data_IF_911038700819
#
_entry.id   IF_911038700819
#
_cell.length_a   1.000
_cell.length_b   1.000
_cell.length_c   1.000
_cell.angle_alpha   90.00
_cell.angle_beta   90.00
_cell.angle_gamma   90.00
#
_symmetry.space_group_name_H-M   'P 1'
#
loop_
_entity.id
_entity.type
_entity.pdbx_description
1 polymer ?
#
# COMPACT_ATOMS: atom_id res chain seq x y z
N UNK A 1 14.23 -29.97 12.65
CA UNK A 1 14.65 -28.70 11.46
C UNK A 1 14.53 -27.52 11.82
N UNK A 2 15.83 -26.47 11.79
CA UNK A 2 15.41 -24.91 11.82
C UNK A 2 15.50 -24.70 10.65
N UNK A 3 14.10 -23.93 10.49
CA UNK A 3 14.17 -23.12 9.49
C UNK A 3 13.77 -22.25 9.95
N UNK A 4 15.56 -21.34 9.84
CA UNK A 4 16.10 -20.24 10.44
C UNK A 4 15.10 -19.24 9.01
N UNK A 5 14.45 -18.97 9.08
CA UNK A 5 13.74 -17.57 8.38
C UNK A 5 15.25 -16.66 8.14
N UNK A 6 16.03 -16.94 7.15
CA UNK A 6 16.84 -15.49 6.68
C UNK A 6 15.86 -14.28 6.14
N UNK A 7 15.33 -13.64 7.32
CA UNK A 7 14.49 -12.57 6.85
C UNK A 7 15.49 -11.33 5.99
N UNK A 8 15.61 -11.45 4.66
CA UNK A 8 15.88 -10.96 3.37
C UNK A 8 16.07 -9.47 3.67
N UNK A 9 17.15 -8.90 3.85
CA UNK A 9 17.39 -7.68 3.84
C UNK A 9 16.33 -6.95 2.80
N UNK A 10 15.23 -6.49 3.83
CA UNK A 10 14.59 -5.19 3.49
C UNK A 10 14.80 -4.12 2.98
N UNK A 11 14.44 -4.11 1.63
CA UNK A 11 15.06 -2.61 1.42
C UNK A 11 13.88 -1.16 1.87
N UNK A 12 14.32 -0.58 2.32
CA UNK A 12 13.04 0.66 2.57
C UNK A 12 12.98 1.31 1.63
N UNK A 13 11.52 0.97 1.02
CA UNK A 13 11.47 1.89 -0.38
C UNK A 13 10.48 3.25 -0.22
N UNK A 14 10.04 3.48 1.08
CA UNK A 14 9.71 5.00 1.63
C UNK A 14 9.58 5.19 3.18
N UNK A 15 9.21 6.41 3.73
CA UNK A 15 9.13 6.23 5.06
C UNK A 15 7.86 7.88 5.14
N UNK A 16 7.30 8.01 5.76
CA UNK A 16 6.87 9.40 6.10
C UNK A 16 6.55 9.50 7.69
N UNK A 17 6.40 10.60 8.72
CA UNK A 17 5.76 10.44 9.58
C UNK A 17 4.78 11.61 9.83
N UNK A 18 3.87 11.53 10.54
CA UNK A 18 2.17 12.01 10.57
C UNK A 18 2.12 12.71 11.51
N UNK A 19 1.64 13.79 11.62
CA UNK A 19 0.49 14.45 12.83
C UNK A 19 -0.04 14.41 12.67
N UNK A 20 -1.13 14.16 13.74
CA UNK A 20 -2.82 14.15 13.75
C UNK A 20 -3.23 13.67 12.54
N UNK A 21 -2.75 12.18 12.28
CA UNK A 21 -3.06 11.04 11.29
C UNK A 21 -4.33 11.25 10.61
N UNK A 22 -4.33 11.04 9.29
CA UNK A 22 -5.53 11.35 8.33
C UNK A 22 -5.78 9.92 7.56
N UNK A 23 -6.49 9.13 6.88
CA UNK A 23 -6.13 8.22 6.19
C UNK A 23 -5.59 8.42 4.81
N UNK A 24 -6.39 9.82 4.39
CA UNK A 24 -5.92 10.45 2.76
C UNK A 24 -4.77 10.54 2.88
N UNK A 25 -3.57 11.04 3.85
CA UNK A 25 -2.19 11.54 3.75
C UNK A 25 -1.68 9.84 3.68
N UNK A 26 -2.14 8.94 4.18
CA UNK A 26 -1.78 7.33 4.19
C UNK A 26 -1.91 6.92 2.73
N UNK A 27 -2.99 7.65 2.18
CA UNK A 27 -3.44 6.45 0.87
C UNK A 27 -2.48 7.79 -0.16
N UNK A 28 -2.49 9.26 -0.20
CA UNK A 28 -1.47 9.94 -0.73
C UNK A 28 -0.32 9.56 -0.97
N UNK A 29 0.60 9.35 0.51
CA UNK A 29 2.11 9.01 0.55
C UNK A 29 2.49 7.18 -0.35
N UNK A 30 1.49 6.75 -0.09
CA UNK A 30 1.82 5.03 -0.58
C UNK A 30 1.29 5.19 -2.09
N UNK A 31 0.45 6.14 -2.44
CA UNK A 31 0.25 6.22 -3.95
C UNK A 31 1.85 6.64 -4.75
N UNK A 32 2.01 8.19 -4.19
CA UNK A 32 3.31 9.03 -4.42
C UNK A 32 4.51 7.94 -4.15
N UNK A 33 4.54 7.11 -3.74
CA UNK A 33 5.74 5.87 -3.49
C UNK A 33 5.39 4.80 -4.50
N UNK A 34 4.59 4.33 -4.27
CA UNK A 34 4.27 3.08 -4.83
C UNK A 34 3.88 3.02 -6.57
N UNK A 35 3.62 3.84 -6.88
CA UNK A 35 2.45 4.16 -8.01
C UNK A 35 3.38 3.48 -9.62
N UNK A 36 4.58 3.93 -9.40
CA UNK A 36 5.63 3.76 -10.47
C UNK A 36 6.16 2.25 -10.36
N UNK A 37 5.83 1.25 -9.44
CA UNK A 37 5.66 -0.21 -9.00
C UNK A 37 4.59 -0.75 -9.51
N UNK A 38 3.53 -0.35 -10.18
CA UNK A 38 2.31 -0.79 -10.68
C UNK A 38 1.05 -1.01 -9.54
N UNK A 39 1.54 -0.64 -8.24
CA UNK A 39 0.42 -0.24 -7.13
C UNK A 39 -0.32 0.83 -7.17
N UNK A 40 -1.62 0.68 -6.84
CA UNK A 40 -2.77 1.94 -6.47
C UNK A 40 -3.60 1.76 -5.26
N UNK A 41 -3.61 2.48 -4.59
CA UNK A 41 -4.15 2.36 -3.39
C UNK A 41 -5.32 3.28 -3.18
N UNK A 42 -6.78 2.95 -3.01
CA UNK A 42 -7.78 3.22 -2.67
C UNK A 42 -8.32 3.68 -1.50
N UNK A 43 -9.35 4.90 -1.25
CA UNK A 43 -9.30 4.84 -0.09
C UNK A 43 -11.29 5.16 0.48
N UNK A 44 -12.07 4.32 0.82
CA UNK A 44 -13.56 4.59 0.89
C UNK A 44 -13.83 4.59 2.47
N UNK A 45 -14.71 5.43 2.46
CA UNK A 45 -15.33 5.49 3.98
C UNK A 45 -17.30 4.76 4.09
N UNK A 46 -17.50 4.19 5.15
CA UNK A 46 -18.08 3.60 4.89
C UNK A 46 -18.63 3.80 6.68
N UNK A 47 -19.75 4.65 6.49
CA UNK A 47 -20.60 5.34 7.75
C UNK A 47 -19.09 5.78 8.75
N UNK A 48 -18.83 5.09 9.90
CA UNK A 48 -17.86 5.43 10.75
C UNK A 48 -16.46 4.44 10.90
N UNK A 49 -16.34 4.08 9.44
CA UNK A 49 -14.93 3.08 8.95
C UNK A 49 -14.62 3.73 7.59
N UNK A 50 -13.29 3.16 8.00
CA UNK A 50 -12.29 3.55 6.58
C UNK A 50 -12.00 1.77 6.04
N UNK A 51 -12.32 2.02 4.52
CA UNK A 51 -11.94 0.83 3.64
C UNK A 51 -10.42 1.44 2.91
N UNK A 52 -9.37 0.55 3.05
CA UNK A 52 -7.94 0.47 1.94
C UNK A 52 -7.99 -0.47 1.03
N UNK A 53 -8.92 0.14 -0.18
CA UNK A 53 -8.28 -1.10 -1.07
C UNK A 53 -6.65 -0.89 -1.88
N UNK A 54 -6.62 -1.92 -2.23
CA UNK A 54 -4.87 -2.35 -3.10
C UNK A 54 -5.09 -2.78 -4.50
N UNK A 55 -4.98 -2.09 -5.17
CA UNK A 55 -4.95 -2.49 -6.86
C UNK A 55 -3.76 -3.08 -7.64
N UNK A 56 -3.49 -3.92 -8.36
CA UNK A 56 -2.84 -4.35 -9.29
C UNK A 56 -3.15 -2.91 -10.43
N UNK A 57 -2.02 -2.45 -11.08
CA UNK A 57 -2.45 -1.09 -12.02
C UNK A 57 -1.77 -1.96 -13.38
N UNK A 58 -1.29 -3.07 -12.96
CA UNK A 58 -0.45 -3.73 -14.08
C UNK A 58 -1.61 -5.24 -14.90
N UNK A 59 -2.30 -5.46 -13.75
CA UNK A 59 -2.77 -6.11 -14.23
C UNK A 59 -4.27 -5.93 -14.86
N UNK A 60 -3.96 -6.20 -16.29
CA UNK A 60 -4.82 -5.75 -17.34
C UNK A 60 -5.68 -7.19 -17.76
N UNK A 61 -6.83 -7.36 -16.61
CA UNK A 61 -7.40 -8.16 -15.62
C UNK A 61 -7.82 -8.87 -17.58
N UNK A 62 -7.52 -10.09 -17.23
CA UNK A 62 -7.91 -11.14 -18.23
C UNK A 62 -9.71 -11.13 -18.32
N UNK A 63 -10.32 -10.40 -18.94
CA UNK A 63 -11.84 -10.93 -19.02
C UNK A 63 -11.90 -12.27 -19.07
N UNK A 64 -12.19 -12.97 -18.22
CA UNK A 64 -12.42 -14.74 -18.65
C UNK A 64 -13.97 -14.84 -18.01
#
# INVERSE_FOLDING_TARGET
MKLSAQHAKLTRLAQRRFEGFRPYQVVTFLNQSLKERGLIFGLRQFEDEWELTVYDADDHGEES
#
